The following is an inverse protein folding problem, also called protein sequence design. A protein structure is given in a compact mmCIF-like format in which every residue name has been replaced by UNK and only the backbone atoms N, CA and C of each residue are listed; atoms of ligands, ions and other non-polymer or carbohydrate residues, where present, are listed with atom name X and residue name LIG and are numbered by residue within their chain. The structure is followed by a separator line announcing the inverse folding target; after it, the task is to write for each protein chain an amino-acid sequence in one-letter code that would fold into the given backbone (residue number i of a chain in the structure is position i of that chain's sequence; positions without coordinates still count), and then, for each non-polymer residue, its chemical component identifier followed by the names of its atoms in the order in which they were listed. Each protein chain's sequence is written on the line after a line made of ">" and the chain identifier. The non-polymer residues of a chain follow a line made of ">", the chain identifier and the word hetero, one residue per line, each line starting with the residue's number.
data_IF_287625411419
#
_entry.id   IF_287625411419
#
_cell.length_a   1.000
_cell.length_b   1.000
_cell.length_c   1.000
_cell.angle_alpha   90.00
_cell.angle_beta   90.00
_cell.angle_gamma   90.00
#
_symmetry.space_group_name_H-M   'P 1'
#
loop_
_entity.id
_entity.type
_entity.pdbx_description
1 polymer ?
#
# COMPACT_ATOMS: atom_id res chain seq x y z
N UNK A 1 -36.06 56.99 63.29
CA UNK A 1 -37.35 56.79 62.88
C UNK A 1 -38.25 56.15 61.65
N UNK A 2 -38.56 55.28 62.18
CA UNK A 2 -39.57 54.54 61.11
C UNK A 2 -39.63 55.00 59.66
N UNK A 3 -39.26 53.79 58.97
CA UNK A 3 -40.52 53.03 58.09
C UNK A 3 -39.54 51.98 57.33
N UNK A 4 -40.03 50.85 57.41
CA UNK A 4 -40.26 49.74 56.46
C UNK A 4 -41.00 49.97 55.55
N UNK A 5 -40.75 49.47 54.24
CA UNK A 5 -41.48 48.85 52.96
C UNK A 5 -40.93 47.91 52.80
N UNK A 6 -41.36 46.62 52.64
CA UNK A 6 -41.46 45.23 51.95
C UNK A 6 -41.50 45.01 50.09
N UNK A 7 -40.63 44.40 49.83
CA UNK A 7 -41.38 43.94 48.39
C UNK A 7 -40.32 42.96 48.40
N UNK A 8 -40.79 41.24 48.78
CA UNK A 8 -40.97 40.09 48.28
C UNK A 8 -41.05 39.73 46.88
N UNK A 9 -40.17 39.95 45.64
CA UNK A 9 -40.61 39.56 44.26
C UNK A 9 -40.28 37.97 43.89
N UNK A 10 -40.94 37.00 43.88
CA UNK A 10 -40.14 35.66 43.60
C UNK A 10 -40.30 35.51 42.13
N UNK A 11 -38.78 35.34 41.74
CA UNK A 11 -38.50 35.34 39.98
C UNK A 11 -37.96 33.68 40.33
N UNK A 12 -39.44 32.95 39.18
CA UNK A 12 -39.00 31.32 38.97
C UNK A 12 -38.23 31.75 37.81
N UNK A 13 -36.71 31.25 37.58
CA UNK A 13 -36.05 31.22 36.23
C UNK A 13 -36.37 29.78 36.25
N UNK A 14 -36.94 29.31 35.20
CA UNK A 14 -36.32 27.96 34.54
C UNK A 14 -35.42 28.13 33.90
N UNK A 15 -34.84 26.76 34.47
CA UNK A 15 -33.60 26.28 33.55
C UNK A 15 -34.26 25.47 32.40
N UNK A 16 -33.88 26.51 31.15
CA UNK A 16 -33.54 26.05 29.78
C UNK A 16 -32.51 25.39 29.89
N UNK A 17 -32.05 24.20 30.20
CA UNK A 17 -31.56 22.84 29.82
C UNK A 17 -30.70 23.28 28.42
N UNK A 18 -29.52 24.01 27.94
CA UNK A 18 -29.25 23.98 26.87
C UNK A 18 -28.66 22.56 26.47
N UNK A 19 -29.18 21.48 26.21
CA UNK A 19 -28.07 20.25 25.63
C UNK A 19 -27.47 20.61 24.24
N UNK A 20 -26.03 20.38 24.74
CA UNK A 20 -25.11 20.70 24.22
C UNK A 20 -25.23 19.78 23.26
N UNK A 21 -25.69 19.76 21.80
CA UNK A 21 -25.66 19.30 20.85
C UNK A 21 -24.40 19.41 20.18
N UNK A 22 -23.19 18.59 20.88
CA UNK A 22 -22.12 18.97 19.85
C UNK A 22 -21.99 18.34 18.35
N UNK A 23 -22.49 19.53 17.30
CA UNK A 23 -22.29 18.87 15.92
C UNK A 23 -20.35 18.71 15.86
N UNK A 24 -20.20 17.34 16.19
CA UNK A 24 -18.82 16.70 16.16
C UNK A 24 -19.27 16.78 14.39
N UNK A 25 -18.81 18.61 13.75
CA UNK A 25 -18.48 17.67 12.37
C UNK A 25 -17.69 16.75 12.04
N UNK A 26 -18.07 16.16 11.76
CA UNK A 26 -17.27 14.82 10.79
C UNK A 26 -16.51 15.80 9.78
N UNK A 27 -15.03 15.95 10.60
CA UNK A 27 -13.90 16.42 9.89
C UNK A 27 -13.53 14.85 8.61
N UNK A 28 -14.87 15.34 7.58
CA UNK A 28 -14.22 14.38 6.32
C UNK A 28 -13.19 14.63 5.95
N UNK A 29 -12.27 13.61 6.28
CA UNK A 29 -10.74 13.74 5.62
C UNK A 29 -10.54 13.35 3.91
N UNK A 30 -10.34 15.59 3.81
CA UNK A 30 -10.87 15.64 2.08
C UNK A 30 -9.33 14.77 1.66
N UNK A 31 -8.38 14.31 2.27
CA UNK A 31 -7.08 14.16 1.47
C UNK A 31 -7.05 12.26 1.30
N UNK A 32 -8.68 12.22 1.46
CA UNK A 32 -8.51 10.50 1.32
C UNK A 32 -7.57 9.54 1.74
N UNK A 33 -6.84 10.40 2.79
CA UNK A 33 -6.07 9.53 3.81
C UNK A 33 -4.40 9.86 3.54
N UNK A 34 -4.50 10.63 2.22
CA UNK A 34 -2.95 11.18 2.30
C UNK A 34 -2.22 12.05 3.32
N UNK A 35 -1.51 11.95 4.35
CA UNK A 35 -0.54 12.00 5.13
C UNK A 35 0.29 13.13 5.01
N UNK A 36 1.05 12.38 3.69
CA UNK A 36 2.56 13.16 3.28
C UNK A 36 2.49 12.85 1.77
N UNK A 37 2.81 13.96 1.30
CA UNK A 37 2.80 13.86 0.17
C UNK A 37 4.14 13.74 -0.51
N UNK A 38 4.93 12.61 -1.34
CA UNK A 38 6.09 12.51 -1.27
C UNK A 38 7.00 13.18 -2.36
N UNK A 39 6.34 13.46 -3.64
CA UNK A 39 6.64 14.11 -4.50
C UNK A 39 6.64 15.43 -4.72
N UNK A 40 7.92 16.11 -5.15
CA UNK A 40 7.91 17.80 -5.17
C UNK A 40 6.92 18.17 -5.78
N UNK A 41 6.78 17.92 -7.29
CA UNK A 41 5.93 18.40 -8.50
C UNK A 41 5.39 17.72 -8.66
N UNK A 42 4.16 17.88 -9.70
CA UNK A 42 3.96 17.20 -11.24
C UNK A 42 4.55 16.46 -11.62
N UNK A 43 5.93 16.91 -12.05
CA UNK A 43 6.92 16.57 -13.02
C UNK A 43 7.56 15.41 -12.60
N UNK A 44 8.08 15.50 -11.36
CA UNK A 44 8.61 14.35 -10.43
C UNK A 44 7.44 12.97 -10.18
N UNK A 45 6.29 13.44 -10.07
CA UNK A 45 5.22 12.23 -10.16
C UNK A 45 5.06 11.74 -11.61
N UNK A 46 5.10 12.34 -12.25
CA UNK A 46 5.07 12.05 -13.77
C UNK A 46 6.00 10.73 -14.33
N UNK A 47 7.42 11.17 -13.44
CA UNK A 47 8.14 10.10 -13.81
C UNK A 47 8.12 8.71 -13.43
N UNK A 48 6.87 8.37 -12.58
CA UNK A 48 6.15 6.87 -12.27
C UNK A 48 5.33 6.43 -13.21
N UNK A 49 4.93 6.86 -14.23
CA UNK A 49 3.81 6.83 -15.03
C UNK A 49 4.04 7.11 -16.72
N UNK A 50 5.14 8.16 -16.84
CA UNK A 50 5.29 8.71 -18.27
C UNK A 50 6.80 9.09 -17.96
N UNK A 51 8.12 7.65 -17.95
CA UNK A 51 9.16 7.88 -18.34
C UNK A 51 9.54 8.31 -19.93
N UNK A 52 8.67 8.48 -20.89
CA UNK A 52 8.53 8.66 -22.40
C UNK A 52 8.52 9.86 -22.38
N UNK A 53 8.20 10.97 -21.33
CA UNK A 53 7.88 12.39 -20.87
C UNK A 53 6.82 12.63 -21.97
N UNK A 54 6.03 11.75 -22.67
CA UNK A 54 4.61 12.05 -23.71
C UNK A 54 3.63 12.56 -22.88
N UNK A 55 3.71 12.47 -22.15
CA UNK A 55 2.06 13.29 -20.85
C UNK A 55 2.06 14.82 -20.94
N UNK A 56 1.17 15.63 -21.72
CA UNK A 56 1.30 17.02 -21.53
C UNK A 56 0.76 17.90 -20.06
N UNK A 57 1.70 18.53 -19.63
CA UNK A 57 1.62 19.69 -18.49
C UNK A 57 -0.12 19.42 -17.62
N UNK A 58 -0.98 20.12 -18.54
CA UNK A 58 -1.97 20.04 -17.87
C UNK A 58 -2.44 18.50 -17.13
N UNK A 59 -1.96 17.61 -17.74
CA UNK A 59 -2.47 15.83 -17.53
C UNK A 59 -1.37 15.80 -16.32
N UNK A 60 -0.29 15.74 -16.40
CA UNK A 60 0.31 15.57 -15.20
C UNK A 60 0.22 16.56 -13.82
N UNK A 61 -0.23 17.97 -14.18
CA UNK A 61 -0.88 18.36 -13.13
C UNK A 61 -1.92 18.34 -12.55
N UNK A 62 -2.98 17.94 -13.49
CA UNK A 62 -4.39 17.02 -12.65
C UNK A 62 -4.29 15.89 -12.40
N UNK A 63 -3.18 15.10 -12.63
CA UNK A 63 -2.92 13.36 -11.87
C UNK A 63 -2.26 14.07 -10.46
N UNK A 64 -1.68 14.79 -10.36
CA UNK A 64 -0.70 15.10 -9.17
C UNK A 64 -1.73 15.67 -8.19
N UNK A 65 -2.70 16.56 -8.68
CA UNK A 65 -3.65 17.14 -7.87
C UNK A 65 -4.70 15.84 -7.02
N UNK A 66 -5.02 15.22 -7.86
CA UNK A 66 -5.74 14.29 -7.80
C UNK A 66 -5.14 12.99 -6.69
N UNK A 67 -4.23 13.18 -6.81
CA UNK A 67 -2.89 12.29 -6.36
C UNK A 67 -2.50 12.75 -4.57
N UNK A 68 -2.32 14.33 -4.69
CA UNK A 68 -2.17 14.33 -3.06
C UNK A 68 -3.77 14.96 -2.21
N UNK A 69 -4.67 14.93 -2.94
CA UNK A 69 -5.98 14.97 -2.41
C UNK A 69 -6.58 13.11 -2.05
N UNK A 70 -5.84 12.69 -2.18
CA UNK A 70 -6.50 11.14 -2.17
C UNK A 70 -7.60 10.70 -3.42
N UNK A 71 -7.72 11.29 -3.91
CA UNK A 71 -8.97 11.08 -5.16
C UNK A 71 -8.86 10.02 -5.75
N UNK A 72 -8.75 8.98 -5.45
CA UNK A 72 -8.65 7.86 -5.88
C UNK A 72 -8.87 7.48 -7.18
N UNK A 73 -10.62 7.40 -7.52
CA UNK A 73 -11.44 6.91 -7.96
C UNK A 73 -11.39 7.78 -9.48
N UNK A 74 -11.24 9.19 -9.29
CA UNK A 74 -10.89 10.37 -10.33
C UNK A 74 -9.50 10.11 -10.95
N UNK A 75 -8.46 9.79 -10.05
CA UNK A 75 -6.98 9.70 -10.44
C UNK A 75 -7.53 8.50 -11.83
N UNK A 76 -8.15 7.27 -11.12
CA UNK A 76 -7.88 5.56 -12.12
C UNK A 76 -8.73 6.28 -13.50
N UNK A 77 -9.93 7.49 -12.87
CA UNK A 77 -10.64 7.62 -14.05
C UNK A 77 -9.53 8.54 -15.38
N UNK A 78 -9.13 9.44 -14.50
CA UNK A 78 -7.58 9.83 -15.57
C UNK A 78 -6.68 9.34 -16.39
N UNK A 79 -6.28 8.25 -15.98
CA UNK A 79 -5.27 7.39 -16.32
C UNK A 79 -6.16 6.34 -17.10
N UNK A 80 -7.35 5.80 -17.09
CA UNK A 80 -8.15 5.15 -18.32
C UNK A 80 -8.61 6.15 -19.41
N UNK A 81 -8.83 7.10 -19.09
CA UNK A 81 -9.17 8.05 -20.10
C UNK A 81 -7.88 8.53 -20.77
N UNK A 82 -6.51 8.84 -20.63
CA UNK A 82 -5.72 9.34 -21.14
C UNK A 82 -4.93 7.91 -21.46
N UNK A 83 -5.05 6.53 -21.28
CA UNK A 83 -4.25 5.14 -21.91
C UNK A 83 -2.80 5.55 -20.74
N UNK A 84 -2.45 6.13 -19.58
CA UNK A 84 -1.41 6.50 -18.99
C UNK A 84 -1.11 4.84 -17.99
N UNK A 85 0.15 4.58 -18.09
CA UNK A 85 1.00 3.93 -17.22
C UNK A 85 0.41 1.79 -17.58
N UNK A 86 -0.62 1.63 -19.05
CA UNK A 86 -0.85 1.03 -19.35
C UNK A 86 -2.12 0.35 -18.45
N UNK A 87 -2.51 1.25 -17.61
CA UNK A 87 -3.73 1.23 -16.86
C UNK A 87 -3.30 1.05 -14.89
N UNK A 88 -2.13 0.71 -14.54
CA UNK A 88 -1.28 0.73 -13.74
C UNK A 88 -1.39 2.48 -12.91
N UNK A 89 -1.70 1.89 -11.32
CA UNK A 89 -1.53 2.99 -10.59
C UNK A 89 0.14 3.75 -10.96
N UNK A 90 -0.11 5.33 -10.78
CA UNK A 90 1.56 5.98 -10.57
C UNK A 90 1.72 6.02 -9.26
N UNK A 91 2.99 6.09 -8.88
CA UNK A 91 4.17 6.39 -7.86
C UNK A 91 4.02 4.77 -7.42
N UNK A 92 3.76 3.85 -8.25
CA UNK A 92 4.32 2.36 -7.92
C UNK A 92 2.69 1.70 -7.16
N UNK A 93 1.72 2.38 -7.32
CA UNK A 93 0.56 2.00 -6.57
C UNK A 93 0.97 2.14 -4.84
N UNK A 94 1.49 3.32 -4.76
CA UNK A 94 1.82 4.09 -3.18
C UNK A 94 1.57 5.53 -3.14
N UNK A 95 1.08 5.34 -1.59
CA UNK A 95 0.75 6.70 -1.11
C UNK A 95 1.25 6.85 0.53
N UNK A 96 1.73 8.02 0.59
CA UNK A 96 2.46 8.30 2.22
C UNK A 96 3.29 7.53 2.16
N UNK A 97 3.87 7.63 1.14
CA UNK A 97 5.68 6.73 1.20
C UNK A 97 6.84 7.21 2.47
N UNK A 98 7.39 6.46 2.37
CA UNK A 98 8.32 6.60 3.65
C UNK A 98 9.64 5.74 2.92
N UNK A 99 10.83 6.47 1.90
CA UNK A 99 11.96 5.53 1.46
C UNK A 99 13.05 5.21 2.68
N UNK A 100 14.38 4.81 2.03
CA UNK A 100 15.08 4.25 3.03
C UNK A 100 14.83 3.58 4.33
N UNK A 101 13.71 2.59 4.08
CA UNK A 101 13.39 1.62 5.23
C UNK A 101 13.99 0.94 5.12
N UNK A 102 15.23 0.46 6.36
CA UNK A 102 16.38 -0.55 6.56
C UNK A 102 15.20 -1.89 6.76
N UNK A 103 15.20 -3.00 6.07
CA UNK A 103 15.24 -4.56 6.78
C UNK A 103 15.51 -5.04 7.50
N UNK A 104 15.20 -5.39 8.58
CA UNK A 104 16.16 -6.23 10.10
C UNK A 104 15.34 -7.48 10.23
N UNK A 105 16.02 -8.37 10.75
CA UNK A 105 16.10 -9.65 10.91
C UNK A 105 14.51 -9.50 11.94
N UNK A 106 14.13 -10.54 12.03
CA UNK A 106 12.67 -10.58 12.03
C UNK A 106 11.33 -10.53 11.84
N UNK A 107 11.90 -8.78 11.18
CA UNK A 107 10.45 -8.11 10.26
C UNK A 107 9.90 -9.79 9.18
N UNK A 108 8.31 -10.03 9.20
CA UNK A 108 8.27 -10.48 7.80
C UNK A 108 7.52 -9.81 6.77
N UNK A 109 6.75 -10.82 5.73
CA UNK A 109 6.20 -10.06 4.63
C UNK A 109 5.85 -11.49 4.19
N UNK A 110 4.34 -11.12 3.32
CA UNK A 110 4.26 -11.94 2.28
C UNK A 110 3.76 -11.49 0.70
N UNK A 111 3.74 -12.01 -0.31
CA UNK A 111 3.32 -11.94 -1.61
C UNK A 111 1.97 -12.95 -2.30
N UNK A 112 1.24 -12.25 -2.87
CA UNK A 112 0.91 -13.13 -4.01
C UNK A 112 1.81 -12.97 -5.37
N UNK A 113 1.63 -13.52 -6.21
CA UNK A 113 2.18 -14.08 -7.29
C UNK A 113 2.39 -15.04 -7.99
N UNK A 114 2.32 -14.74 -9.77
CA UNK A 114 2.21 -16.10 -10.68
C UNK A 114 3.36 -16.66 -10.76
N UNK A 115 3.29 -17.61 -11.51
CA UNK A 115 4.66 -18.76 -11.94
C UNK A 115 5.69 -17.73 -12.92
N UNK A 116 7.03 -17.83 -12.57
CA UNK A 116 7.69 -17.21 -13.71
C UNK A 116 8.00 -18.27 -14.40
N UNK A 117 7.87 -17.61 -15.81
CA UNK A 117 8.40 -18.39 -17.09
C UNK A 117 7.63 -19.48 -17.41
N UNK A 118 7.96 -21.37 -18.04
CA UNK A 118 7.19 -22.12 -18.18
C UNK A 118 7.30 -23.03 -17.26
N UNK A 119 7.25 -22.33 -15.66
CA UNK A 119 7.41 -23.76 -15.04
C UNK A 119 6.38 -24.22 -14.58
N UNK A 120 6.77 -25.82 -14.51
CA UNK A 120 5.64 -26.87 -14.61
C UNK A 120 5.12 -28.02 -13.64
N UNK A 121 5.18 -26.83 -12.20
CA UNK A 121 4.80 -27.57 -11.07
C UNK A 121 6.03 -28.55 -10.48
N UNK A 122 7.08 -29.13 -11.56
CA UNK A 122 7.84 -30.05 -10.70
C UNK A 122 9.11 -29.28 -10.15
N UNK A 123 9.93 -29.43 -9.04
CA UNK A 123 11.21 -28.74 -8.08
C UNK A 123 10.42 -27.17 -7.56
N UNK A 124 11.61 -26.34 -7.11
CA UNK A 124 11.45 -25.34 -6.29
C UNK A 124 10.89 -24.36 -7.61
N UNK A 125 10.10 -23.46 -7.37
CA UNK A 125 9.35 -22.27 -8.20
C UNK A 125 10.43 -21.19 -8.25
N UNK A 126 10.86 -20.29 -8.84
CA UNK A 126 11.61 -19.24 -8.86
C UNK A 126 10.10 -17.97 -8.94
N UNK A 127 11.38 -17.48 -7.66
CA UNK A 127 9.88 -16.78 -7.08
C UNK A 127 10.38 -15.26 -7.23
N UNK A 128 9.75 -14.03 -7.94
CA UNK A 128 10.36 -12.52 -8.30
C UNK A 128 8.94 -11.59 -8.06
N UNK A 129 9.97 -10.23 -8.09
CA UNK A 129 9.63 -9.05 -8.02
C UNK A 129 9.71 -8.78 -6.58
N UNK A 130 9.41 -7.15 -6.48
CA UNK A 130 9.77 -6.41 -5.30
C UNK A 130 8.97 -5.96 -4.03
N UNK A 131 7.80 -6.34 -4.68
CA UNK A 131 6.78 -5.48 -3.91
C UNK A 131 6.00 -6.72 -2.44
N UNK A 132 5.80 -7.01 -1.51
CA UNK A 132 5.38 -7.00 -0.43
C UNK A 132 4.89 -6.57 0.71
N UNK A 133 3.46 -7.02 0.71
CA UNK A 133 2.72 -6.27 2.46
C UNK A 133 3.81 -7.15 3.47
N UNK A 134 3.22 -6.06 4.37
CA UNK A 134 4.40 -6.08 6.02
C UNK A 134 3.26 -6.97 6.97
N UNK A 135 4.07 -8.13 7.38
CA UNK A 135 3.00 -8.76 8.42
C UNK A 135 3.79 -8.26 9.87
N UNK A 136 2.76 -7.23 10.56
CA UNK A 136 2.95 -6.96 11.71
C UNK A 136 2.27 -7.27 12.95
N UNK A 137 2.98 -7.92 13.77
CA UNK A 137 2.33 -8.39 14.88
C UNK A 137 1.13 -9.57 14.44
N UNK A 138 1.33 -10.16 13.30
CA UNK A 138 0.71 -11.41 13.01
C UNK A 138 -0.63 -11.14 12.22
N UNK A 139 -0.41 -9.68 11.67
CA UNK A 139 -1.83 -9.27 11.54
C UNK A 139 -1.50 -9.71 9.73
N UNK A 140 -2.64 -9.93 8.56
CA UNK A 140 -1.99 -9.84 7.19
C UNK A 140 -3.29 -9.30 6.36
N UNK A 141 -2.91 -8.22 5.69
CA UNK A 141 -3.84 -7.35 4.76
C UNK A 141 -4.49 -8.29 3.96
N UNK A 142 -5.74 -8.13 4.13
CA UNK A 142 -6.56 -8.75 2.71
C UNK A 142 -6.44 -8.86 1.71
N UNK A 143 -6.53 -9.44 0.33
CA UNK A 143 -6.43 -9.16 -0.77
C UNK A 143 -7.19 -8.53 -1.45
N UNK A 144 -7.75 -7.95 -1.24
CA UNK A 144 -8.56 -6.68 -2.08
C UNK A 144 -7.85 -5.35 -1.19
N UNK A 145 -7.21 -5.40 -0.07
CA UNK A 145 -6.34 -4.02 0.12
C UNK A 145 -4.63 -4.18 -0.19
N UNK A 146 -4.72 -4.84 -1.14
CA UNK A 146 -3.75 -4.95 -1.93
C UNK A 146 -3.24 -4.41 -3.68
N UNK A 147 -4.81 -4.00 -3.96
CA UNK A 147 -5.30 -3.29 -4.93
C UNK A 147 -4.34 -3.89 -6.50
N UNK A 148 -4.95 -5.57 -6.37
CA UNK A 148 -3.85 -5.93 -7.25
C UNK A 148 -4.63 -6.31 -8.38
N UNK A 149 -4.22 -6.50 -10.03
CA UNK A 149 -5.11 -6.43 -11.04
C UNK A 149 -5.63 -7.38 -11.70
N UNK A 150 -5.86 -8.77 -11.06
CA UNK A 150 -6.91 -10.25 -11.35
C UNK A 150 -6.87 -10.37 -9.33
N UNK A 151 -8.03 -11.52 -10.28
CA UNK A 151 -8.38 -12.73 -8.58
C UNK A 151 -7.39 -13.00 -8.11
N UNK A 152 -7.58 -13.10 -7.22
CA UNK A 152 -6.91 -13.69 -5.80
C UNK A 152 -6.70 -15.72 -6.25
N UNK A 153 -7.97 -16.11 -7.19
CA UNK A 153 -7.58 -17.68 -7.42
C UNK A 153 -6.60 -17.35 -9.00
N UNK A 154 -6.52 -16.41 -9.79
CA UNK A 154 -5.33 -16.38 -10.79
C UNK A 154 -4.10 -16.10 -10.10
N UNK A 155 -3.72 -15.96 -9.07
CA UNK A 155 -2.29 -16.22 -8.52
C UNK A 155 -1.60 -17.43 -8.36
N UNK A 156 -0.77 -18.24 -9.04
CA UNK A 156 -0.07 -19.54 -8.68
C UNK A 156 0.31 -19.45 -7.13
N UNK A 157 0.96 -18.51 -6.23
CA UNK A 157 1.37 -18.62 -5.21
C UNK A 157 0.91 -17.65 -4.34
N UNK A 158 1.00 -17.56 -2.90
CA UNK A 158 0.89 -17.03 -1.85
C UNK A 158 2.39 -17.68 -1.12
N UNK A 159 2.90 -16.73 -0.70
CA UNK A 159 4.07 -16.98 0.20
C UNK A 159 4.48 -16.03 1.30
N UNK A 160 5.15 -16.57 2.12
CA UNK A 160 5.51 -15.84 3.31
C UNK A 160 7.10 -15.63 3.46
N UNK A 161 7.75 -14.31 3.67
CA UNK A 161 9.10 -14.33 3.42
C UNK A 161 10.04 -13.59 5.24
N UNK A 162 10.54 -14.30 5.55
CA UNK A 162 11.12 -14.01 6.67
C UNK A 162 12.43 -13.11 6.88
N UNK A 163 13.02 -12.08 7.24
CA UNK A 163 13.93 -11.39 7.05
C UNK A 163 15.18 -12.04 8.12
N UNK A 164 16.08 -12.71 8.03
CA UNK A 164 16.86 -13.82 8.75
C UNK A 164 17.84 -13.08 9.56
N UNK A 165 18.75 -11.67 8.60
CA UNK A 165 19.57 -10.57 9.48
C UNK A 165 19.61 -9.75 8.88
N UNK A 166 20.44 -8.62 9.55
CA UNK A 166 20.64 -7.18 9.50
C UNK A 166 21.65 -6.90 8.14
N UNK A 167 21.73 -7.92 7.07
CA UNK A 167 23.05 -7.91 6.54
C UNK A 167 22.70 -7.74 4.84
N UNK A 168 21.49 -7.54 4.45
CA UNK A 168 20.83 -7.07 3.08
C UNK A 168 21.44 -5.58 2.62
N UNK A 169 21.89 -6.20 1.44
CA UNK A 169 22.69 -4.60 1.35
C UNK A 169 21.98 -3.68 0.44
N UNK A 170 20.68 -3.14 0.88
CA UNK A 170 19.48 -2.35 0.18
C UNK A 170 18.20 -2.21 1.11
N UNK A 171 18.00 -1.20 0.98
CA UNK A 171 16.72 -0.61 1.80
C UNK A 171 15.34 -0.52 1.19
N UNK A 172 14.58 -0.38 1.94
CA UNK A 172 13.01 -0.63 1.51
C UNK A 172 12.52 0.40 1.25
N UNK A 173 10.87 0.63 0.36
CA UNK A 173 10.28 1.38 0.46
C UNK A 173 9.00 1.59 0.95
N UNK A 174 8.26 1.91 1.89
CA UNK A 174 6.94 1.60 2.45
C UNK A 174 6.22 2.58 1.69
N UNK A 175 4.51 2.72 1.34
CA UNK A 175 3.60 3.14 1.16
C UNK A 175 2.25 2.31 1.78
N UNK A 176 1.54 3.32 1.86
CA UNK A 176 -0.18 2.82 1.70
C UNK A 176 -0.45 2.63 -0.09
N UNK A 177 -1.04 1.53 -0.10
CA UNK A 177 -1.93 1.13 -1.23
C UNK A 177 -2.94 1.65 -1.55
N UNK A 178 -2.61 2.32 -3.10
CA UNK A 178 -3.66 3.55 -3.56
C UNK A 178 -4.96 1.91 -3.56
N UNK A 179 -6.08 2.77 -3.48
CA UNK A 179 -7.41 2.23 -3.79
C UNK A 179 -7.45 1.68 -6.15
N UNK A 180 -7.28 0.91 -6.40
CA UNK A 180 -7.08 0.86 -7.56
C UNK A 180 -7.99 -0.40 -8.12
N UNK A 181 -8.16 -1.21 -9.78
CA UNK A 181 -8.58 -2.34 -10.33
C UNK A 181 -9.91 -2.62 -9.62
N UNK A 182 -10.45 -1.21 -8.83
CA UNK A 182 -11.93 -1.45 -8.01
C UNK A 182 -11.98 -2.45 -7.06
N UNK A 183 -10.92 -2.16 -6.70
CA UNK A 183 -10.39 -2.71 -5.06
C UNK A 183 -10.21 -1.52 -4.04
N UNK A 184 -10.32 -2.31 -2.68
CA UNK A 184 -10.42 -1.36 -1.37
C UNK A 184 -9.01 -0.65 -1.91
N UNK A 185 -7.85 -1.22 -1.50
CA UNK A 185 -6.36 -0.95 -1.19
C UNK A 185 -6.67 -0.57 0.22
N UNK A 186 -6.02 0.50 0.39
CA UNK A 186 -5.41 1.19 1.74
C UNK A 186 -4.70 -0.01 2.39
N UNK A 187 -4.16 -0.98 2.54
CA UNK A 187 -3.46 -2.10 2.80
C UNK A 187 -1.90 -1.00 2.74
N UNK A 188 -0.87 -1.77 3.26
CA UNK A 188 0.39 -1.23 3.25
C UNK A 188 1.46 -2.55 2.29
N UNK A 189 1.83 -1.65 1.62
CA UNK A 189 3.22 -2.12 0.54
C UNK A 189 4.76 -1.87 1.18
N UNK A 190 5.56 -2.94 0.99
CA UNK A 190 7.04 -2.75 1.04
C UNK A 190 7.55 -2.98 -0.37
N UNK A 191 8.36 -1.70 -1.13
CA UNK A 191 8.57 -2.73 -2.08
C UNK A 191 10.61 -2.68 -1.68
N UNK A 192 11.21 -4.13 -1.75
CA UNK A 192 12.23 -4.30 -1.88
C UNK A 192 13.26 -3.88 -2.87
N UNK A 193 14.24 -2.38 -2.50
CA UNK A 193 15.28 -1.95 -3.80
C UNK A 193 16.20 -3.44 -4.06
N UNK A 194 15.69 -4.05 -4.00
CA UNK A 194 16.32 -5.64 -4.85
C UNK A 194 17.57 -5.00 -5.68
N UNK A 195 18.68 -5.72 -5.68
CA UNK A 195 19.98 -5.50 -6.22
C UNK A 195 19.77 -5.99 -7.68
N UNK A 196 20.34 -5.90 -8.97
CA UNK A 196 20.36 -6.13 -10.19
C UNK A 196 21.42 -7.69 -9.87
N UNK A 197 21.13 -8.63 -10.14
CA UNK A 197 21.82 -9.85 -10.54
C UNK A 197 23.17 -9.79 -11.83
N UNK A 198 24.24 -9.43 -11.41
CA UNK A 198 24.53 -9.21 -12.47
C UNK A 198 25.41 -10.53 -13.25
N UNK A 199 24.94 -11.76 -13.03
CA UNK A 199 24.61 -12.99 -14.00
C UNK A 199 23.32 -13.17 -15.00
N UNK A 200 22.59 -12.41 -14.47
CA UNK A 200 21.25 -12.27 -15.31
C UNK A 200 20.96 -10.98 -15.79
N UNK A 201 21.32 -10.13 -15.69
CA UNK A 201 20.63 -8.41 -15.61
C UNK A 201 19.72 -8.32 -15.05
N UNK A 202 18.66 -8.97 -14.57
CA UNK A 202 17.43 -8.70 -13.79
C UNK A 202 17.96 -8.59 -12.18
N UNK A 203 16.73 -8.07 -11.59
CA UNK A 203 16.46 -8.11 -10.69
C UNK A 203 16.67 -9.22 -9.45
N UNK A 204 17.06 -9.89 -8.39
CA UNK A 204 17.48 -10.91 -7.68
C UNK A 204 16.04 -11.57 -7.72
N UNK A 205 16.03 -12.62 -7.31
CA UNK A 205 15.18 -13.25 -7.12
C UNK A 205 14.98 -13.95 -5.59
N UNK A 206 13.80 -13.60 -5.10
CA UNK A 206 13.49 -14.39 -3.45
C UNK A 206 14.11 -15.71 -3.17
N UNK A 207 14.34 -16.66 -4.30
CA UNK A 207 15.50 -17.71 -4.03
C UNK A 207 16.62 -17.19 -3.91
N UNK A 208 17.42 -16.74 -4.86
CA UNK A 208 18.74 -16.08 -4.56
C UNK A 208 19.23 -15.38 -3.53
N UNK A 209 18.16 -14.74 -2.97
CA UNK A 209 18.57 -13.78 -1.70
C UNK A 209 18.13 -14.67 -0.19
N UNK A 210 17.58 -15.90 -0.36
CA UNK A 210 17.67 -16.80 0.09
C UNK A 210 18.52 -17.74 -0.23
N UNK A 211 19.35 -18.10 -0.83
CA UNK A 211 20.40 -18.90 -0.65
C UNK A 211 21.48 -17.95 -0.70
N UNK A 212 21.93 -16.59 -0.59
CA UNK A 212 22.58 -15.79 -0.15
C UNK A 212 22.39 -15.81 1.50
N UNK A 213 21.49 -16.63 2.10
CA UNK A 213 21.03 -16.56 3.68
C UNK A 213 20.46 -15.68 4.28
N UNK A 214 19.96 -14.78 3.34
CA UNK A 214 19.39 -12.96 3.99
C UNK A 214 17.64 -13.20 4.37
N UNK A 215 16.81 -14.19 3.63
CA UNK A 215 15.53 -14.38 3.81
C UNK A 215 15.48 -15.93 3.83
N UNK A 216 14.58 -16.29 4.58
CA UNK A 216 13.88 -17.96 4.19
C UNK A 216 12.02 -17.40 3.72
N UNK A 217 12.16 -18.22 2.54
CA UNK A 217 10.55 -18.39 2.27
C UNK A 217 9.42 -19.50 1.89
N UNK A 218 8.68 -19.31 2.69
CA UNK A 218 7.84 -20.44 2.76
C UNK A 218 6.61 -19.90 2.02
N UNK A 219 6.09 -20.83 0.91
CA UNK A 219 5.16 -20.55 -0.27
C UNK A 219 3.90 -21.48 0.82
N UNK A 220 3.02 -20.86 1.46
CA UNK A 220 1.83 -20.75 2.44
C UNK A 220 0.35 -21.46 1.08
N UNK A 221 0.10 -21.39 0.66
CA UNK A 221 -0.79 -21.95 -0.73
C UNK A 221 -0.54 -21.36 -2.00
N UNK A 222 -1.09 -22.49 -3.14
CA UNK A 222 -1.38 -21.84 -4.38
C UNK A 222 -2.86 -21.45 -4.57
N UNK A 223 -3.04 -20.09 -4.85
CA UNK A 223 -4.97 -19.36 -5.14
C UNK A 223 -5.15 -20.51 -5.85
N UNK A 224 -4.59 -20.13 -7.15
CA UNK A 224 -4.93 -20.82 -8.22
C UNK A 224 -5.35 -22.68 -8.25
N UNK A 225 -5.05 -23.02 -7.21
CA UNK A 225 -4.94 -24.83 -6.84
C UNK A 225 -3.99 -25.15 -8.46
N UNK A 226 -3.58 -24.54 -9.20
CA UNK A 226 -2.41 -25.20 -9.72
C UNK A 226 -1.41 -26.21 -9.20
N UNK A 227 -0.89 -25.82 -8.04
CA UNK A 227 0.31 -26.50 -7.54
C UNK A 227 0.15 -26.04 -6.10
N UNK A 228 -0.79 -26.67 -6.01
CA UNK A 228 -1.41 -27.45 -4.31
C UNK A 228 -0.24 -28.04 -3.49
N UNK A 229 0.75 -28.72 -4.33
CA UNK A 229 1.59 -29.94 -3.73
C UNK A 229 2.85 -28.80 -3.49
N UNK A 230 2.83 -27.76 -3.58
CA UNK A 230 3.88 -27.00 -2.92
C UNK A 230 4.19 -26.24 -2.16
N UNK A 231 2.74 -26.22 -1.21
CA UNK A 231 2.34 -25.73 0.26
C UNK A 231 3.16 -26.49 1.23
N UNK A 232 3.54 -25.42 1.81
CA UNK A 232 4.78 -26.16 3.06
C UNK A 232 6.15 -26.22 2.45
N UNK A 233 6.34 -25.67 1.06
CA UNK A 233 8.16 -25.36 0.80
C UNK A 233 8.49 -24.92 1.08
N UNK A 234 9.68 -24.80 1.92
CA UNK A 234 10.96 -23.82 2.34
C UNK A 234 11.76 -23.31 1.44
N UNK A 235 12.62 -22.29 1.31
CA UNK A 235 13.25 -21.83 0.10
C UNK A 235 14.41 -21.20 0.97
N UNK A 236 15.41 -21.39 1.52
CA UNK A 236 16.58 -21.50 2.41
C UNK A 236 18.06 -21.53 1.81
#
# INVERSE_FOLDING_TARGET
>A
MKNLFKYVLFLSVTLLSVSCSSDRDEIIDETGGVIHVFYKNADEFALTYDTGGTVSQPIRNQAFDLYKLGKWGELETLFKNNNLNGGWPPANGGYNIVDEVPLTAGQKFDRYSGAIGNYTGNGIPNLGGSFTSPIVNGYVYTFSQRALNQEENKYDFYYEIDVLNNLLPFKSQTADVIPWFGQVGKGKQTMWKISIDPATGYQKTWNKLAQEGYIKVTIKKSPSGKYNNLAGTVIQ
#
